data_IF_621673267759
#
_entry.id   IF_621673267759
#
_cell.length_a   1.000
_cell.length_b   1.000
_cell.length_c   1.000
_cell.angle_alpha   90.00
_cell.angle_beta   90.00
_cell.angle_gamma   90.00
#
_symmetry.space_group_name_H-M   'P 1'
#
loop_
_entity.id
_entity.type
_entity.pdbx_description
1 polymer ?
2 branched ?
3 non-polymer ?
4 non-polymer ?
5 non-polymer ?
6 non-polymer ?
7 water ?
#
# COMPACT_ATOMS: atom_id res chain seq x y z
N UNK A 1 -19.52 -39.93 -23.14
CA UNK A 1 -19.71 -38.77 -22.28
C UNK A 1 -19.93 -37.48 -23.10
N UNK A 2 -21.19 -37.01 -23.14
CA UNK A 2 -21.51 -35.80 -23.87
C UNK A 2 -21.01 -34.53 -23.20
N UNK A 3 -20.61 -34.59 -21.92
CA UNK A 3 -20.12 -33.40 -21.24
C UNK A 3 -18.74 -32.98 -21.71
N UNK A 4 -18.04 -33.84 -22.47
CA UNK A 4 -16.74 -33.48 -23.03
C UNK A 4 -16.91 -32.36 -24.04
N UNK A 5 -16.25 -31.23 -23.79
CA UNK A 5 -16.22 -30.03 -24.61
C UNK A 5 -17.46 -29.16 -24.47
N UNK A 6 -18.43 -29.54 -23.64
CA UNK A 6 -19.58 -28.71 -23.35
C UNK A 6 -19.17 -27.62 -22.37
N UNK A 7 -19.18 -26.37 -22.82
CA UNK A 7 -18.69 -25.25 -22.03
C UNK A 7 -19.80 -24.67 -21.14
N UNK A 8 -19.38 -24.15 -19.99
CA UNK A 8 -20.26 -23.62 -18.97
C UNK A 8 -19.64 -22.35 -18.39
N UNK A 9 -20.48 -21.42 -17.95
CA UNK A 9 -19.96 -20.20 -17.35
C UNK A 9 -19.33 -20.51 -16.00
N UNK A 10 -18.59 -19.53 -15.47
CA UNK A 10 -17.85 -19.73 -14.21
C UNK A 10 -18.80 -20.04 -13.07
N UNK A 11 -18.38 -20.94 -12.19
CA UNK A 11 -19.25 -21.43 -11.15
C UNK A 11 -20.24 -22.47 -11.59
N UNK A 12 -20.29 -22.80 -12.88
CA UNK A 12 -21.10 -23.87 -13.43
C UNK A 12 -20.20 -24.98 -13.96
N UNK A 13 -20.77 -26.18 -14.02
CA UNK A 13 -20.10 -27.36 -14.55
C UNK A 13 -21.12 -28.14 -15.34
N UNK A 14 -20.60 -28.95 -16.26
CA UNK A 14 -21.44 -29.80 -17.11
C UNK A 14 -21.69 -31.14 -16.43
N UNK A 15 -22.96 -31.47 -16.23
CA UNK A 15 -23.38 -32.75 -15.70
C UNK A 15 -24.40 -33.38 -16.65
N UNK A 16 -24.26 -34.68 -16.86
CA UNK A 16 -25.14 -35.38 -17.78
C UNK A 16 -26.52 -35.59 -17.15
N UNK A 17 -27.53 -35.65 -18.02
CA UNK A 17 -28.91 -35.86 -17.60
C UNK A 17 -29.15 -37.35 -17.32
N UNK A 18 -30.30 -37.65 -16.72
CA UNK A 18 -30.71 -39.04 -16.62
C UNK A 18 -30.80 -39.70 -17.99
N UNK A 19 -30.91 -38.90 -19.05
CA UNK A 19 -30.96 -39.38 -20.43
C UNK A 19 -29.63 -39.28 -21.13
N UNK A 20 -28.57 -38.87 -20.44
CA UNK A 20 -27.28 -38.64 -21.04
C UNK A 20 -27.11 -37.27 -21.67
N UNK A 21 -28.11 -36.39 -21.55
CA UNK A 21 -28.05 -35.06 -22.13
C UNK A 21 -27.21 -34.14 -21.24
N UNK A 22 -26.22 -33.44 -21.80
CA UNK A 22 -25.42 -32.52 -20.95
C UNK A 22 -26.18 -31.26 -20.56
N UNK A 23 -25.98 -30.85 -19.30
CA UNK A 23 -26.57 -29.64 -18.74
C UNK A 23 -25.52 -28.92 -17.89
N UNK A 24 -25.52 -27.59 -17.94
CA UNK A 24 -24.74 -26.79 -17.00
C UNK A 24 -25.50 -26.69 -15.67
N UNK A 25 -24.89 -27.18 -14.60
CA UNK A 25 -25.45 -27.04 -13.26
C UNK A 25 -24.45 -26.28 -12.39
N UNK A 26 -24.93 -25.82 -11.24
CA UNK A 26 -24.05 -25.13 -10.31
C UNK A 26 -22.98 -26.08 -9.79
N UNK A 27 -21.79 -25.53 -9.59
CA UNK A 27 -20.70 -26.31 -9.04
C UNK A 27 -20.88 -26.44 -7.54
N UNK A 28 -20.71 -27.65 -7.03
CA UNK A 28 -20.72 -27.88 -5.59
C UNK A 28 -19.43 -27.33 -5.01
N UNK A 29 -19.48 -26.39 -4.07
CA UNK A 29 -18.22 -25.82 -3.52
C UNK A 29 -17.27 -26.87 -2.97
N UNK A 30 -17.77 -28.03 -2.55
CA UNK A 30 -16.87 -29.04 -2.00
C UNK A 30 -15.90 -29.53 -3.07
N UNK A 31 -16.32 -29.57 -4.34
CA UNK A 31 -15.43 -30.02 -5.40
C UNK A 31 -14.39 -28.98 -5.81
N UNK A 32 -14.43 -27.78 -5.25
CA UNK A 32 -13.41 -26.80 -5.57
C UNK A 32 -12.04 -27.33 -5.17
N UNK A 33 -11.00 -27.09 -5.97
CA UNK A 33 -9.64 -27.54 -5.58
C UNK A 33 -9.29 -27.12 -4.16
N UNK A 34 -8.45 -27.88 -3.46
CA UNK A 34 -7.99 -27.43 -2.15
C UNK A 34 -7.28 -26.09 -2.26
N UNK A 35 -7.32 -25.33 -1.16
CA UNK A 35 -6.91 -23.94 -1.19
C UNK A 35 -5.72 -23.71 -0.26
N UNK A 36 -4.87 -22.78 -0.67
CA UNK A 36 -3.81 -22.22 0.15
C UNK A 36 -4.27 -20.85 0.68
N UNK A 37 -3.72 -20.40 1.80
CA UNK A 37 -4.14 -19.08 2.32
C UNK A 37 -4.17 -17.96 1.30
N UNK A 38 -3.17 -17.86 0.43
CA UNK A 38 -3.10 -16.75 -0.50
C UNK A 38 -4.09 -16.85 -1.65
N UNK A 39 -4.86 -17.95 -1.75
CA UNK A 39 -5.93 -18.04 -2.73
C UNK A 39 -7.17 -17.26 -2.32
N UNK A 40 -7.23 -16.84 -1.06
CA UNK A 40 -8.42 -16.17 -0.55
C UNK A 40 -8.72 -14.93 -1.36
N UNK A 41 -10.00 -14.58 -1.43
CA UNK A 41 -10.45 -13.40 -2.16
C UNK A 41 -11.57 -12.78 -1.37
N UNK A 42 -11.79 -11.49 -1.59
CA UNK A 42 -12.81 -10.73 -0.90
C UNK A 42 -13.91 -10.40 -1.90
N UNK A 43 -15.14 -10.79 -1.57
CA UNK A 43 -16.25 -10.50 -2.43
C UNK A 43 -16.80 -9.12 -2.21
N UNK A 44 -17.60 -8.67 -3.19
CA UNK A 44 -18.23 -7.37 -3.05
C UNK A 44 -19.19 -7.33 -1.88
N UNK A 45 -19.51 -8.49 -1.29
CA UNK A 45 -20.33 -8.59 -0.07
C UNK A 45 -19.50 -8.46 1.20
N UNK A 46 -18.22 -8.11 1.08
CA UNK A 46 -17.27 -8.10 2.20
C UNK A 46 -17.22 -9.45 2.92
N UNK A 47 -17.42 -10.54 2.19
CA UNK A 47 -17.22 -11.88 2.72
C UNK A 47 -15.94 -12.42 2.12
N UNK A 48 -15.15 -13.11 2.94
CA UNK A 48 -13.95 -13.76 2.49
C UNK A 48 -14.29 -15.16 2.00
N UNK A 49 -13.85 -15.48 0.79
CA UNK A 49 -14.03 -16.81 0.20
C UNK A 49 -12.67 -17.51 0.14
N UNK A 50 -12.67 -18.83 0.35
CA UNK A 50 -11.43 -19.59 0.39
C UNK A 50 -10.69 -19.45 -0.93
N UNK A 51 -11.43 -19.32 -2.02
CA UNK A 51 -10.84 -19.07 -3.31
C UNK A 51 -11.91 -18.52 -4.25
N UNK A 52 -11.44 -18.16 -5.43
CA UNK A 52 -12.34 -17.68 -6.48
C UNK A 52 -13.35 -18.75 -6.87
N UNK A 53 -12.93 -20.03 -6.85
CA UNK A 53 -13.86 -21.11 -7.18
C UNK A 53 -15.03 -21.11 -6.20
N UNK A 54 -14.76 -20.90 -4.93
CA UNK A 54 -15.83 -20.91 -3.94
C UNK A 54 -16.76 -19.72 -4.14
N UNK A 55 -16.22 -18.57 -4.50
CA UNK A 55 -17.07 -17.41 -4.68
C UNK A 55 -18.06 -17.65 -5.81
N UNK A 56 -17.58 -18.11 -6.96
CA UNK A 56 -18.48 -18.23 -8.11
C UNK A 56 -19.43 -19.42 -7.98
N UNK A 57 -19.04 -20.48 -7.27
CA UNK A 57 -19.99 -21.52 -6.94
C UNK A 57 -21.12 -20.96 -6.08
N UNK A 58 -20.79 -20.11 -5.10
CA UNK A 58 -21.81 -19.47 -4.28
C UNK A 58 -22.70 -18.58 -5.12
N UNK A 59 -22.09 -17.75 -5.97
CA UNK A 59 -22.86 -16.88 -6.86
C UNK A 59 -23.84 -17.69 -7.70
N UNK A 60 -23.39 -18.83 -8.22
CA UNK A 60 -24.27 -19.67 -9.03
C UNK A 60 -25.45 -20.16 -8.21
N UNK A 61 -25.19 -20.70 -7.01
CA UNK A 61 -26.25 -21.14 -6.13
C UNK A 61 -27.26 -20.04 -5.86
N UNK A 62 -26.83 -18.78 -6.00
CA UNK A 62 -27.65 -17.62 -5.71
C UNK A 62 -28.22 -16.99 -6.97
N UNK A 63 -28.11 -17.68 -8.11
CA UNK A 63 -28.59 -17.11 -9.36
C UNK A 63 -30.08 -16.77 -9.24
N UNK A 64 -30.46 -15.62 -9.78
CA UNK A 64 -31.83 -15.18 -9.79
C UNK A 64 -32.21 -14.16 -8.73
N UNK A 65 -31.29 -13.82 -7.84
CA UNK A 65 -31.61 -12.99 -6.69
C UNK A 65 -30.71 -11.76 -6.65
N UNK A 66 -31.11 -10.82 -5.79
CA UNK A 66 -30.34 -9.60 -5.57
C UNK A 66 -28.92 -9.93 -5.14
N UNK A 67 -28.78 -10.66 -4.02
CA UNK A 67 -27.45 -11.01 -3.54
C UNK A 67 -26.65 -11.77 -4.58
N UNK A 68 -27.32 -12.61 -5.38
CA UNK A 68 -26.61 -13.32 -6.43
C UNK A 68 -26.09 -12.37 -7.49
N UNK A 69 -26.96 -11.48 -7.97
CA UNK A 69 -26.57 -10.55 -9.03
C UNK A 69 -25.47 -9.61 -8.56
N UNK A 70 -25.49 -9.24 -7.27
CA UNK A 70 -24.49 -8.31 -6.75
C UNK A 70 -23.13 -8.98 -6.58
N UNK A 71 -23.09 -10.25 -6.17
CA UNK A 71 -21.83 -10.85 -5.75
C UNK A 71 -20.83 -10.88 -6.90
N UNK A 72 -19.69 -10.24 -6.68
CA UNK A 72 -18.58 -10.30 -7.60
C UNK A 72 -17.31 -10.40 -6.76
N UNK A 73 -16.23 -10.75 -7.42
CA UNK A 73 -14.92 -10.69 -6.83
C UNK A 73 -14.50 -9.22 -6.70
N UNK A 74 -14.11 -8.80 -5.48
CA UNK A 74 -13.73 -7.42 -5.23
C UNK A 74 -12.22 -7.24 -5.27
N UNK A 75 -11.48 -8.04 -4.51
CA UNK A 75 -10.03 -7.97 -4.59
C UNK A 75 -9.44 -9.25 -4.01
N UNK A 76 -8.16 -9.44 -4.27
CA UNK A 76 -7.43 -10.57 -3.77
C UNK A 76 -7.07 -10.36 -2.30
N UNK A 77 -6.92 -11.45 -1.57
CA UNK A 77 -6.75 -11.42 -0.13
C UNK A 77 -8.07 -11.48 0.63
N UNK A 78 -7.95 -11.65 1.95
CA UNK A 78 -9.12 -11.64 2.81
C UNK A 78 -9.66 -10.22 2.94
N UNK A 79 -10.96 -10.11 3.24
CA UNK A 79 -11.54 -8.78 3.38
C UNK A 79 -10.87 -8.07 4.55
N UNK A 80 -10.61 -6.78 4.36
CA UNK A 80 -9.88 -6.00 5.34
C UNK A 80 -10.40 -4.57 5.33
N UNK A 81 -10.12 -3.86 6.41
CA UNK A 81 -10.40 -2.45 6.52
C UNK A 81 -9.10 -1.75 6.16
N UNK A 82 -9.10 -1.01 5.06
CA UNK A 82 -7.88 -0.35 4.59
C UNK A 82 -8.22 0.99 4.02
N UNK A 83 -7.27 1.91 4.04
CA UNK A 83 -7.53 3.26 3.53
C UNK A 83 -7.69 3.31 2.01
N UNK A 84 -8.22 4.45 1.60
CA UNK A 84 -8.44 4.76 0.20
C UNK A 84 -7.13 5.03 -0.50
N UNK A 85 -6.94 4.42 -1.67
CA UNK A 85 -5.73 4.67 -2.41
C UNK A 85 -5.61 6.16 -2.72
N UNK A 86 -4.38 6.67 -2.67
CA UNK A 86 -4.05 7.98 -3.18
C UNK A 86 -3.72 7.87 -4.67
N UNK A 87 -3.69 9.01 -5.36
CA UNK A 87 -3.39 8.99 -6.79
C UNK A 87 -2.01 8.40 -7.05
N UNK A 88 -1.01 8.74 -6.22
CA UNK A 88 0.34 8.24 -6.46
C UNK A 88 0.49 6.77 -6.09
N UNK A 89 -0.38 6.22 -5.22
CA UNK A 89 -0.41 4.77 -5.04
C UNK A 89 -0.95 4.10 -6.30
N UNK A 90 -1.82 4.78 -7.05
CA UNK A 90 -2.36 4.20 -8.27
C UNK A 90 -1.34 4.30 -9.40
N UNK A 91 -0.82 5.50 -9.61
CA UNK A 91 0.17 5.81 -10.65
C UNK A 91 1.38 6.39 -9.90
N UNK A 92 2.44 5.61 -9.82
CA UNK A 92 3.60 5.91 -9.00
C UNK A 92 4.60 6.83 -9.73
N UNK A 93 5.40 7.52 -8.94
CA UNK A 93 6.50 8.34 -9.40
C UNK A 93 7.76 7.48 -9.54
N UNK A 94 8.74 7.91 -10.32
CA UNK A 94 9.98 7.13 -10.42
C UNK A 94 10.62 6.89 -9.06
N UNK A 95 11.33 5.78 -8.96
CA UNK A 95 11.98 5.39 -7.72
C UNK A 95 12.90 6.48 -7.18
N UNK A 96 13.67 7.13 -8.07
CA UNK A 96 14.56 8.21 -7.64
C UNK A 96 13.78 9.27 -6.87
N UNK A 97 12.59 9.62 -7.36
CA UNK A 97 11.80 10.63 -6.67
C UNK A 97 11.26 10.11 -5.35
N UNK A 98 10.95 8.82 -5.28
CA UNK A 98 10.49 8.27 -4.01
C UNK A 98 11.62 8.21 -3.00
N UNK A 99 12.86 7.94 -3.45
CA UNK A 99 13.99 7.99 -2.52
C UNK A 99 14.23 9.40 -2.02
N UNK A 100 14.09 10.39 -2.90
CA UNK A 100 14.28 11.78 -2.50
C UNK A 100 13.27 12.18 -1.44
N UNK A 101 12.01 11.82 -1.67
CA UNK A 101 10.95 12.15 -0.74
C UNK A 101 11.16 11.45 0.59
N UNK A 102 11.54 10.18 0.55
CA UNK A 102 11.84 9.44 1.76
C UNK A 102 13.00 10.08 2.52
N UNK A 103 14.03 10.52 1.81
CA UNK A 103 15.19 11.08 2.49
C UNK A 103 14.90 12.42 3.14
N UNK A 104 14.13 13.29 2.50
CA UNK A 104 13.81 14.54 3.17
C UNK A 104 12.90 14.28 4.37
N UNK A 105 11.97 13.31 4.26
CA UNK A 105 11.12 13.01 5.42
C UNK A 105 11.96 12.42 6.55
N UNK A 106 12.88 11.52 6.23
CA UNK A 106 13.73 10.97 7.27
C UNK A 106 14.60 12.07 7.87
N UNK A 107 15.23 12.87 7.01
CA UNK A 107 16.06 13.97 7.49
C UNK A 107 15.24 14.95 8.33
N UNK A 108 14.02 15.25 7.90
CA UNK A 108 13.15 16.13 8.68
C UNK A 108 12.81 15.52 10.05
N UNK A 109 12.64 14.20 10.11
CA UNK A 109 12.38 13.55 11.39
C UNK A 109 13.58 13.63 12.31
N UNK A 110 14.78 13.35 11.79
CA UNK A 110 15.96 13.33 12.65
C UNK A 110 16.26 14.71 13.21
N UNK A 111 16.03 15.78 12.43
CA UNK A 111 16.21 17.14 12.94
C UNK A 111 15.22 17.49 14.05
N UNK A 112 14.03 16.87 14.04
CA UNK A 112 12.99 17.19 15.01
C UNK A 112 12.93 16.22 16.18
N UNK A 113 13.68 15.13 16.16
CA UNK A 113 13.58 14.10 17.18
C UNK A 113 14.66 14.31 18.23
N UNK A 114 14.94 13.27 19.01
CA UNK A 114 16.07 13.26 19.95
C UNK A 114 17.37 13.14 19.15
N UNK A 127 18.14 23.18 8.20
CA UNK A 127 17.54 21.86 8.24
C UNK A 127 16.05 21.96 8.61
N UNK A 128 15.78 22.33 9.86
CA UNK A 128 14.42 22.65 10.27
C UNK A 128 13.90 23.85 9.50
N UNK A 129 14.73 24.89 9.36
CA UNK A 129 14.35 26.05 8.56
C UNK A 129 14.33 25.71 7.07
N UNK A 130 15.30 24.91 6.63
CA UNK A 130 15.36 24.49 5.22
C UNK A 130 14.04 23.85 4.81
N UNK A 131 13.60 22.83 5.55
CA UNK A 131 12.41 22.06 5.19
C UNK A 131 11.21 22.40 6.05
N UNK A 132 11.17 23.61 6.60
CA UNK A 132 10.04 24.03 7.42
C UNK A 132 8.73 23.92 6.66
N UNK A 133 8.61 24.69 5.58
CA UNK A 133 7.39 24.65 4.78
C UNK A 133 7.05 23.23 4.36
N UNK A 134 8.07 22.39 4.19
CA UNK A 134 7.84 20.99 3.85
C UNK A 134 7.17 20.26 5.00
N UNK A 135 7.65 20.48 6.24
CA UNK A 135 7.04 19.86 7.41
C UNK A 135 5.55 20.16 7.50
N UNK A 136 5.14 21.41 7.22
CA UNK A 136 3.77 21.83 7.40
C UNK A 136 2.83 21.32 6.30
N UNK A 137 3.36 20.78 5.20
CA UNK A 137 2.51 20.08 4.25
C UNK A 137 2.04 18.74 4.82
N UNK A 138 2.88 18.08 5.62
CA UNK A 138 2.53 16.75 6.12
C UNK A 138 1.33 16.80 7.07
N UNK A 139 1.23 17.84 7.88
CA UNK A 139 0.00 18.00 8.65
C UNK A 139 -1.18 18.33 7.75
N UNK A 140 -0.95 18.52 6.45
CA UNK A 140 -2.04 18.77 5.52
C UNK A 140 -2.72 17.49 5.07
N UNK A 141 -3.80 17.67 4.32
CA UNK A 141 -4.60 16.55 3.84
C UNK A 141 -4.02 15.85 2.61
N UNK A 142 -3.20 16.54 1.80
CA UNK A 142 -2.62 15.92 0.60
C UNK A 142 -1.16 16.30 0.43
N UNK A 143 -0.29 15.88 1.36
CA UNK A 143 1.10 16.38 1.33
C UNK A 143 1.89 16.01 0.09
N UNK A 144 1.83 14.75 -0.36
CA UNK A 144 2.64 14.32 -1.48
C UNK A 144 2.16 14.97 -2.78
N UNK A 145 0.85 15.08 -2.97
CA UNK A 145 0.31 15.72 -4.15
C UNK A 145 0.85 17.15 -4.27
N UNK A 146 0.86 17.88 -3.16
CA UNK A 146 1.28 19.27 -3.20
C UNK A 146 2.78 19.38 -3.42
N UNK A 147 3.56 18.57 -2.71
CA UNK A 147 5.02 18.62 -2.88
C UNK A 147 5.45 18.27 -4.30
N UNK A 148 4.77 17.31 -4.94
CA UNK A 148 5.07 16.86 -6.30
C UNK A 148 4.27 17.59 -7.38
N UNK A 149 3.71 18.77 -7.08
CA UNK A 149 2.84 19.45 -8.04
C UNK A 149 3.58 19.81 -9.34
N UNK A 150 4.81 20.31 -9.23
CA UNK A 150 5.54 20.71 -10.43
C UNK A 150 5.86 19.51 -11.31
N UNK A 151 6.22 18.38 -10.67
CA UNK A 151 6.50 17.15 -11.40
C UNK A 151 5.31 16.73 -12.25
N UNK A 152 4.09 16.87 -11.72
CA UNK A 152 2.88 16.43 -12.40
C UNK A 152 2.62 17.21 -13.67
N UNK A 153 3.32 18.31 -13.92
CA UNK A 153 3.16 19.03 -15.16
C UNK A 153 3.98 18.46 -16.31
N UNK A 154 4.88 17.52 -16.03
CA UNK A 154 5.68 16.96 -17.11
C UNK A 154 4.87 15.93 -17.89
N UNK A 155 4.91 16.06 -19.21
CA UNK A 155 4.09 15.20 -20.06
C UNK A 155 4.61 13.76 -20.06
N UNK A 156 5.92 13.55 -20.28
CA UNK A 156 6.40 12.18 -20.41
C UNK A 156 6.39 11.43 -19.08
N UNK A 157 6.63 12.12 -17.95
CA UNK A 157 6.75 11.43 -16.68
C UNK A 157 5.44 11.36 -15.89
N UNK A 158 4.43 12.14 -16.24
CA UNK A 158 3.21 12.04 -15.45
C UNK A 158 1.94 12.08 -16.30
N UNK A 159 1.80 13.12 -17.13
CA UNK A 159 0.55 13.34 -17.84
C UNK A 159 0.27 12.17 -18.77
N UNK A 160 1.25 11.80 -19.58
CA UNK A 160 1.03 10.68 -20.51
C UNK A 160 0.75 9.38 -19.75
N UNK A 161 1.53 9.00 -18.74
CA UNK A 161 1.11 7.82 -17.94
C UNK A 161 -0.32 7.90 -17.43
N UNK A 162 -0.79 9.07 -17.01
CA UNK A 162 -2.17 9.14 -16.52
C UNK A 162 -3.15 8.84 -17.65
N UNK A 163 -2.88 9.35 -18.85
CA UNK A 163 -3.76 9.08 -19.98
C UNK A 163 -3.68 7.61 -20.40
N UNK A 164 -2.48 7.03 -20.38
CA UNK A 164 -2.30 5.65 -20.79
C UNK A 164 -3.03 4.69 -19.87
N UNK A 165 -3.07 5.01 -18.57
CA UNK A 165 -3.82 4.14 -17.65
C UNK A 165 -5.32 4.17 -17.98
N UNK A 166 -5.86 5.35 -18.28
CA UNK A 166 -7.26 5.44 -18.67
C UNK A 166 -7.54 4.60 -19.90
N UNK A 167 -6.72 4.74 -20.94
CA UNK A 167 -7.00 4.05 -22.19
C UNK A 167 -6.79 2.54 -22.05
N UNK A 168 -5.85 2.12 -21.21
CA UNK A 168 -5.72 0.70 -20.91
C UNK A 168 -6.99 0.14 -20.27
N UNK A 169 -7.71 0.94 -19.49
CA UNK A 169 -8.91 0.41 -18.82
C UNK A 169 -10.17 0.59 -19.66
N UNK A 170 -10.18 1.51 -20.62
CA UNK A 170 -11.40 1.86 -21.35
C UNK A 170 -11.53 0.92 -22.54
N UNK A 171 -11.94 -0.31 -22.24
CA UNK A 171 -11.99 -1.38 -23.22
C UNK A 171 -13.27 -2.20 -23.25
N UNK A 172 -14.19 -2.02 -22.30
CA UNK A 172 -15.32 -2.94 -22.14
C UNK A 172 -16.59 -2.18 -21.85
N UNK A 173 -17.08 -1.37 -22.81
CA UNK A 173 -16.48 -1.12 -24.13
C UNK A 173 -15.62 0.13 -24.15
N UNK A 174 -14.86 0.32 -25.23
CA UNK A 174 -14.06 1.52 -25.41
C UNK A 174 -15.00 2.65 -25.85
N UNK A 175 -15.18 3.65 -24.98
CA UNK A 175 -16.14 4.72 -25.28
C UNK A 175 -15.76 6.02 -24.60
N UNK A 176 -14.51 6.18 -24.16
CA UNK A 176 -14.01 7.41 -23.58
C UNK A 176 -14.60 7.69 -22.19
N UNK A 177 -15.21 6.69 -21.55
CA UNK A 177 -15.58 6.78 -20.15
C UNK A 177 -15.27 5.44 -19.51
N UNK A 178 -15.00 5.47 -18.20
CA UNK A 178 -14.77 4.28 -17.41
C UNK A 178 -15.99 4.01 -16.52
N UNK A 179 -16.38 2.74 -16.43
CA UNK A 179 -17.44 2.29 -15.53
C UNK A 179 -16.85 1.36 -14.48
N UNK A 180 -17.71 1.00 -13.52
CA UNK A 180 -17.27 0.18 -12.39
C UNK A 180 -16.57 -1.09 -12.86
N UNK A 181 -17.15 -1.77 -13.86
CA UNK A 181 -16.60 -3.06 -14.28
C UNK A 181 -15.23 -2.91 -14.95
N UNK A 182 -14.97 -1.75 -15.55
CA UNK A 182 -13.68 -1.50 -16.18
C UNK A 182 -12.61 -1.19 -15.16
N UNK A 183 -12.97 -0.59 -14.02
CA UNK A 183 -12.02 -0.24 -12.98
C UNK A 183 -11.75 -1.38 -12.00
N UNK A 184 -12.60 -2.41 -12.00
CA UNK A 184 -12.53 -3.54 -11.05
C UNK A 184 -11.20 -4.29 -11.12
N UNK A 185 -10.56 -4.58 -12.26
CA UNK A 185 -9.25 -5.21 -12.23
C UNK A 185 -8.17 -4.35 -11.55
N UNK A 186 -8.20 -3.02 -11.72
CA UNK A 186 -7.23 -2.09 -11.10
C UNK A 186 -7.45 -2.11 -9.59
N UNK A 187 -8.68 -1.95 -9.12
CA UNK A 187 -8.98 -2.03 -7.69
C UNK A 187 -8.47 -3.32 -7.08
N UNK A 188 -8.75 -4.44 -7.75
CA UNK A 188 -8.37 -5.75 -7.23
C UNK A 188 -6.86 -5.88 -7.09
N UNK A 189 -6.11 -5.28 -8.01
CA UNK A 189 -4.65 -5.45 -8.02
C UNK A 189 -3.95 -4.51 -7.04
N UNK A 190 -4.53 -3.36 -6.74
CA UNK A 190 -3.87 -2.44 -5.83
C UNK A 190 -3.92 -2.89 -4.35
N UNK A 191 -4.86 -3.72 -3.94
CA UNK A 191 -4.87 -4.19 -2.56
C UNK A 191 -3.58 -4.95 -2.22
N UNK A 192 -3.20 -6.00 -2.95
CA UNK A 192 -1.91 -6.64 -2.64
C UNK A 192 -0.69 -5.75 -2.88
N UNK A 193 -0.72 -4.86 -3.86
CA UNK A 193 0.48 -4.08 -4.17
C UNK A 193 0.68 -2.89 -3.23
N UNK A 194 -0.42 -2.28 -2.80
CA UNK A 194 -0.38 -1.00 -2.12
C UNK A 194 -1.18 -1.00 -0.83
N UNK A 195 -1.92 -2.08 -0.53
CA UNK A 195 -2.66 -2.19 0.72
C UNK A 195 -3.67 -1.05 0.85
N UNK A 196 -4.30 -0.69 -0.26
CA UNK A 196 -5.31 0.35 -0.27
C UNK A 196 -6.43 -0.05 -1.21
N UNK A 197 -7.59 0.56 -0.98
CA UNK A 197 -8.78 0.30 -1.79
C UNK A 197 -9.07 1.56 -2.61
N UNK A 198 -9.18 1.40 -3.93
CA UNK A 198 -9.53 2.54 -4.75
C UNK A 198 -10.99 2.87 -4.56
N UNK A 199 -11.31 4.17 -4.57
CA UNK A 199 -12.69 4.64 -4.46
C UNK A 199 -12.96 5.69 -5.54
N UNK A 200 -12.83 5.26 -6.79
CA UNK A 200 -12.91 6.22 -7.89
C UNK A 200 -14.27 6.88 -7.96
N UNK A 201 -15.33 6.14 -7.65
CA UNK A 201 -16.69 6.70 -7.74
C UNK A 201 -17.07 7.50 -6.51
N UNK A 202 -16.29 7.44 -5.44
CA UNK A 202 -16.48 8.35 -4.32
C UNK A 202 -15.66 9.64 -4.48
N UNK A 203 -14.58 9.61 -5.28
CA UNK A 203 -13.63 10.71 -5.36
C UNK A 203 -13.49 11.34 -6.74
N UNK A 204 -13.73 10.59 -7.82
CA UNK A 204 -13.44 11.05 -9.17
C UNK A 204 -14.67 11.01 -10.07
N UNK A 205 -15.87 11.06 -9.49
CA UNK A 205 -17.12 11.11 -10.25
C UNK A 205 -18.00 12.19 -9.61
N UNK A 206 -17.61 13.46 -9.75
CA UNK A 206 -18.30 14.51 -8.98
C UNK A 206 -19.75 14.73 -9.37
N UNK A 207 -20.20 14.35 -10.57
CA UNK A 207 -21.62 14.45 -10.88
C UNK A 207 -22.41 13.18 -10.57
N UNK A 208 -21.75 12.15 -10.04
CA UNK A 208 -22.40 10.94 -9.50
C UNK A 208 -23.24 10.20 -10.54
N UNK A 209 -22.85 10.24 -11.82
CA UNK A 209 -23.54 9.48 -12.85
C UNK A 209 -22.90 8.12 -13.11
N UNK A 210 -21.90 7.73 -12.32
CA UNK A 210 -21.30 6.39 -12.37
C UNK A 210 -20.49 6.17 -13.64
N UNK A 211 -20.17 7.23 -14.37
CA UNK A 211 -19.29 7.16 -15.52
C UNK A 211 -18.20 8.20 -15.28
N UNK A 212 -16.94 7.79 -15.45
CA UNK A 212 -15.80 8.67 -15.23
C UNK A 212 -15.25 9.05 -16.59
N UNK A 213 -15.35 10.34 -16.91
CA UNK A 213 -14.81 10.87 -18.16
C UNK A 213 -13.30 11.11 -18.02
N UNK A 214 -12.66 11.36 -19.15
CA UNK A 214 -11.23 11.70 -19.13
C UNK A 214 -11.00 12.97 -18.30
N UNK A 215 -11.88 13.95 -18.41
CA UNK A 215 -11.71 15.17 -17.61
C UNK A 215 -11.78 14.84 -16.14
N UNK A 216 -12.77 14.03 -15.74
CA UNK A 216 -12.89 13.63 -14.33
C UNK A 216 -11.68 12.85 -13.86
N UNK A 217 -11.18 11.94 -14.71
CA UNK A 217 -10.02 11.14 -14.37
C UNK A 217 -8.78 12.00 -14.23
N UNK A 218 -8.55 12.91 -15.18
CA UNK A 218 -7.37 13.76 -15.11
C UNK A 218 -7.38 14.68 -13.91
N UNK A 219 -8.54 15.30 -13.64
CA UNK A 219 -8.68 16.17 -12.47
C UNK A 219 -8.38 15.39 -11.20
N UNK A 220 -8.82 14.13 -11.15
CA UNK A 220 -8.62 13.31 -9.98
C UNK A 220 -7.16 12.93 -9.78
N UNK A 221 -6.36 12.91 -10.85
CA UNK A 221 -4.92 12.82 -10.70
C UNK A 221 -4.23 14.19 -10.66
N UNK A 222 -5.01 15.28 -10.57
CA UNK A 222 -4.43 16.60 -10.42
C UNK A 222 -3.77 17.15 -11.66
N UNK A 223 -4.20 16.71 -12.83
CA UNK A 223 -3.73 17.24 -14.09
C UNK A 223 -4.63 18.41 -14.49
N UNK A 224 -4.04 19.55 -14.82
CA UNK A 224 -4.83 20.73 -15.16
C UNK A 224 -5.64 20.48 -16.42
N UNK A 225 -6.76 21.19 -16.51
CA UNK A 225 -7.68 20.95 -17.62
C UNK A 225 -7.00 21.23 -18.96
N UNK A 226 -6.16 22.26 -19.02
CA UNK A 226 -5.40 22.57 -20.23
C UNK A 226 -4.52 21.42 -20.72
N UNK A 227 -4.15 20.46 -19.85
CA UNK A 227 -3.29 19.34 -20.22
C UNK A 227 -4.04 18.06 -20.51
N UNK A 228 -5.37 18.06 -20.41
CA UNK A 228 -6.16 16.86 -20.70
C UNK A 228 -6.49 16.85 -22.17
N UNK A 229 -6.17 15.75 -22.85
CA UNK A 229 -6.17 15.71 -24.31
C UNK A 229 -6.62 14.33 -24.74
N UNK A 230 -7.81 14.26 -25.34
CA UNK A 230 -8.38 12.98 -25.75
C UNK A 230 -7.59 12.30 -26.88
N UNK A 231 -6.71 13.03 -27.57
CA UNK A 231 -5.93 12.44 -28.67
C UNK A 231 -4.91 11.41 -28.18
N UNK A 232 -4.57 11.40 -26.90
CA UNK A 232 -3.56 10.46 -26.39
C UNK A 232 -4.12 9.06 -26.14
N UNK A 233 -5.41 8.84 -26.32
CA UNK A 233 -6.02 7.53 -26.05
C UNK A 233 -5.90 6.56 -27.24
N UNK B 8 22.50 19.70 26.71
CA UNK B 8 21.23 19.15 27.17
C UNK B 8 20.46 18.48 26.01
N UNK B 9 19.70 17.44 26.34
CA UNK B 9 18.93 16.70 25.33
C UNK B 9 17.71 17.51 24.87
N UNK B 10 17.08 17.03 23.80
CA UNK B 10 15.87 17.70 23.32
C UNK B 10 14.80 17.63 24.41
N UNK B 11 14.08 18.73 24.58
CA UNK B 11 13.18 18.89 25.71
C UNK B 11 13.87 19.34 26.98
N UNK B 12 15.20 19.40 27.01
CA UNK B 12 15.96 19.96 28.12
C UNK B 12 16.67 21.23 27.66
N UNK B 13 16.94 22.12 28.61
CA UNK B 13 17.64 23.37 28.32
C UNK B 13 18.58 23.73 29.46
N UNK B 24 21.14 20.67 33.57
CA UNK B 24 20.11 20.53 32.53
C UNK B 24 18.71 20.38 33.13
N UNK B 25 17.93 21.46 33.08
CA UNK B 25 16.58 21.45 33.58
C UNK B 25 15.62 21.25 32.41
N UNK B 26 14.37 20.96 32.73
CA UNK B 26 13.33 20.82 31.71
C UNK B 26 13.12 22.16 31.00
N UNK B 27 12.78 22.07 29.71
CA UNK B 27 12.44 23.26 28.94
C UNK B 27 11.03 23.70 29.33
N UNK B 28 10.86 24.99 29.53
CA UNK B 28 9.53 25.52 29.79
C UNK B 28 8.70 25.46 28.52
N UNK B 29 7.54 24.80 28.51
CA UNK B 29 6.72 24.77 27.28
C UNK B 29 6.41 26.17 26.76
N UNK B 30 6.47 27.17 27.62
CA UNK B 30 6.15 28.54 27.24
C UNK B 30 7.14 29.05 26.21
N UNK B 31 8.42 28.71 26.35
CA UNK B 31 9.43 29.19 25.42
C UNK B 31 9.41 28.43 24.11
N UNK B 32 8.58 27.41 23.96
CA UNK B 32 8.47 26.75 22.67
C UNK B 32 8.00 27.79 21.64
N UNK B 33 8.56 27.79 20.44
CA UNK B 33 8.08 28.71 19.41
C UNK B 33 6.56 28.65 19.31
N UNK B 34 5.92 29.73 18.86
CA UNK B 34 4.48 29.65 18.61
C UNK B 34 4.18 28.59 17.56
N UNK B 35 3.01 27.99 17.66
CA UNK B 35 2.65 26.84 16.84
C UNK B 35 1.44 27.16 15.99
N UNK B 36 1.46 26.66 14.77
CA UNK B 36 0.34 26.65 13.85
C UNK B 36 -0.31 25.27 13.83
N UNK B 37 -1.57 25.19 13.42
CA UNK B 37 -2.20 23.86 13.28
C UNK B 37 -1.32 22.85 12.56
N UNK B 38 -0.65 23.28 11.49
CA UNK B 38 0.16 22.38 10.67
C UNK B 38 1.48 22.00 11.32
N UNK B 39 1.79 22.56 12.49
CA UNK B 39 2.94 22.11 13.26
C UNK B 39 2.66 20.85 14.08
N UNK B 40 1.40 20.41 14.13
CA UNK B 40 1.03 19.28 14.98
C UNK B 40 1.82 18.02 14.61
N UNK B 41 2.02 17.17 15.62
CA UNK B 41 2.74 15.92 15.47
C UNK B 41 2.08 14.83 16.32
N UNK B 42 2.37 13.58 15.99
CA UNK B 42 1.81 12.41 16.66
C UNK B 42 2.92 11.70 17.42
N UNK B 43 2.75 11.54 18.73
CA UNK B 43 3.70 10.82 19.54
C UNK B 43 3.45 9.31 19.51
N UNK B 44 4.43 8.54 20.00
CA UNK B 44 4.29 7.09 20.04
C UNK B 44 3.17 6.63 20.99
N UNK B 45 2.65 7.53 21.82
CA UNK B 45 1.49 7.28 22.68
C UNK B 45 0.18 7.47 21.94
N UNK B 46 0.22 7.63 20.62
CA UNK B 46 -0.94 8.02 19.82
C UNK B 46 -1.66 9.26 20.35
N UNK B 47 -0.91 10.20 20.92
CA UNK B 47 -1.41 11.51 21.30
C UNK B 47 -0.92 12.57 20.33
N UNK B 48 -1.78 13.53 20.01
CA UNK B 48 -1.40 14.66 19.17
C UNK B 48 -0.84 15.80 20.01
N UNK B 49 0.37 16.24 19.67
CA UNK B 49 1.02 17.36 20.34
C UNK B 49 1.04 18.55 19.39
N UNK B 50 1.01 19.74 20.00
CA UNK B 50 0.94 20.98 19.25
C UNK B 50 2.14 21.18 18.34
N UNK B 51 3.29 20.66 18.74
CA UNK B 51 4.47 20.66 17.88
C UNK B 51 5.50 19.71 18.48
N UNK B 52 6.57 19.51 17.72
CA UNK B 52 7.66 18.66 18.21
C UNK B 52 8.25 19.21 19.50
N UNK B 53 8.34 20.55 19.61
CA UNK B 53 8.86 21.15 20.84
C UNK B 53 8.00 20.83 22.05
N UNK B 54 6.68 20.88 21.88
CA UNK B 54 5.79 20.61 23.00
C UNK B 54 5.85 19.15 23.40
N UNK B 55 6.00 18.24 22.44
CA UNK B 55 6.08 16.82 22.75
C UNK B 55 7.28 16.53 23.65
N UNK B 56 8.46 17.06 23.30
CA UNK B 56 9.65 16.76 24.10
C UNK B 56 9.67 17.56 25.41
N UNK B 57 9.07 18.77 25.43
CA UNK B 57 8.87 19.43 26.71
C UNK B 57 7.97 18.59 27.62
N UNK B 58 6.90 18.01 27.06
CA UNK B 58 6.03 17.15 27.84
C UNK B 58 6.81 15.93 28.33
N UNK B 59 7.58 15.32 27.43
CA UNK B 59 8.42 14.18 27.80
C UNK B 59 9.29 14.51 28.99
N UNK B 60 9.88 15.71 29.01
CA UNK B 60 10.74 16.08 30.12
C UNK B 60 9.97 16.13 31.44
N UNK B 61 8.82 16.82 31.46
CA UNK B 61 8.02 16.88 32.70
C UNK B 61 7.67 15.49 33.23
N UNK B 62 7.66 14.48 32.36
CA UNK B 62 7.29 13.12 32.71
C UNK B 62 8.49 12.19 32.88
N UNK B 63 9.71 12.72 32.92
CA UNK B 63 10.88 11.86 33.04
C UNK B 63 10.83 11.06 34.34
N UNK B 64 11.27 9.80 34.25
CA UNK B 64 11.29 8.91 35.38
C UNK B 64 10.16 7.89 35.43
N UNK B 65 9.24 7.93 34.47
CA UNK B 65 8.03 7.14 34.50
C UNK B 65 7.92 6.29 33.24
N UNK B 66 6.98 5.33 33.26
CA UNK B 66 6.71 4.51 32.08
C UNK B 66 6.29 5.40 30.91
N UNK B 67 5.20 6.15 31.09
CA UNK B 67 4.69 7.01 30.03
C UNK B 67 5.76 7.98 29.58
N UNK B 68 6.60 8.45 30.49
CA UNK B 68 7.66 9.37 30.12
C UNK B 68 8.73 8.73 29.26
N UNK B 69 9.25 7.57 29.68
CA UNK B 69 10.36 6.95 28.96
C UNK B 69 9.94 6.51 27.56
N UNK B 70 8.69 6.08 27.38
CA UNK B 70 8.25 5.56 26.10
C UNK B 70 8.11 6.65 25.04
N UNK B 71 7.61 7.82 25.44
CA UNK B 71 7.16 8.85 24.50
C UNK B 71 8.28 9.28 23.56
N UNK B 72 8.03 9.13 22.26
CA UNK B 72 8.90 9.58 21.21
C UNK B 72 8.07 10.24 20.12
N UNK B 73 8.74 10.96 19.21
CA UNK B 73 8.08 11.45 18.00
C UNK B 73 7.80 10.26 17.09
N UNK B 74 6.56 10.15 16.60
CA UNK B 74 6.17 9.05 15.73
C UNK B 74 6.07 9.48 14.27
N UNK B 75 5.22 10.45 13.95
CA UNK B 75 5.13 11.00 12.61
C UNK B 75 4.53 12.39 12.68
N UNK B 76 4.66 13.13 11.57
CA UNK B 76 4.16 14.50 11.48
C UNK B 76 2.67 14.55 11.19
N UNK B 77 2.04 15.61 11.66
CA UNK B 77 0.61 15.75 11.59
C UNK B 77 -0.05 15.14 12.81
N UNK B 78 -1.37 15.35 12.89
CA UNK B 78 -2.15 14.81 13.97
C UNK B 78 -2.31 13.30 13.82
N UNK B 79 -2.53 12.64 14.96
CA UNK B 79 -2.65 11.19 14.95
C UNK B 79 -3.85 10.76 14.11
N UNK B 80 -3.70 9.62 13.45
CA UNK B 80 -4.75 9.11 12.59
C UNK B 80 -4.75 7.61 12.70
N UNK B 81 -5.80 7.00 12.16
CA UNK B 81 -5.96 5.55 12.14
C UNK B 81 -5.39 5.00 10.83
N UNK B 82 -4.39 4.15 10.93
CA UNK B 82 -3.78 3.56 9.74
C UNK B 82 -3.35 2.13 10.02
N UNK B 83 -3.42 1.25 9.03
CA UNK B 83 -3.01 -0.14 9.25
C UNK B 83 -1.49 -0.29 9.27
N UNK B 84 -1.07 -1.46 9.72
CA UNK B 84 0.33 -1.85 9.76
C UNK B 84 0.87 -2.06 8.35
N UNK B 85 2.06 -1.51 8.07
CA UNK B 85 2.65 -1.65 6.75
C UNK B 85 2.88 -3.12 6.40
N UNK B 86 2.63 -3.47 5.14
CA UNK B 86 2.98 -4.76 4.54
C UNK B 86 4.34 -4.69 3.85
N UNK B 87 4.84 -5.89 3.47
CA UNK B 87 6.14 -6.01 2.83
C UNK B 87 6.24 -5.15 1.58
N UNK B 88 5.22 -5.20 0.73
CA UNK B 88 5.29 -4.49 -0.53
C UNK B 88 5.12 -2.99 -0.35
N UNK B 89 4.57 -2.53 0.77
CA UNK B 89 4.52 -1.09 1.00
C UNK B 89 5.88 -0.53 1.38
N UNK B 90 6.67 -1.28 2.16
CA UNK B 90 7.96 -0.78 2.62
C UNK B 90 8.99 -0.82 1.48
N UNK B 91 9.01 -1.89 0.70
CA UNK B 91 10.01 -2.07 -0.35
C UNK B 91 9.59 -1.30 -1.61
N UNK B 92 10.37 -0.29 -1.98
CA UNK B 92 10.02 0.56 -3.12
C UNK B 92 10.51 -0.12 -4.40
N UNK B 93 9.54 -0.47 -5.37
CA UNK B 93 9.94 -1.09 -6.63
C UNK B 93 10.08 -0.07 -7.76
N UNK B 94 10.99 -0.30 -8.72
CA UNK B 94 11.03 0.55 -9.93
C UNK B 94 9.72 0.45 -10.69
N UNK B 95 9.42 1.52 -11.44
CA UNK B 95 8.16 1.62 -12.16
C UNK B 95 7.92 0.43 -13.09
N UNK B 96 8.93 0.02 -13.86
CA UNK B 96 8.70 -1.05 -14.83
C UNK B 96 8.34 -2.37 -14.15
N UNK B 97 8.86 -2.61 -12.94
CA UNK B 97 8.53 -3.88 -12.30
C UNK B 97 7.19 -3.79 -11.61
N UNK B 98 6.85 -2.63 -11.05
CA UNK B 98 5.54 -2.56 -10.42
C UNK B 98 4.46 -2.55 -11.49
N UNK B 99 4.72 -1.96 -12.65
CA UNK B 99 3.75 -2.00 -13.74
C UNK B 99 3.55 -3.43 -14.25
N UNK B 100 4.62 -4.21 -14.33
CA UNK B 100 4.51 -5.61 -14.71
C UNK B 100 3.66 -6.36 -13.70
N UNK B 101 3.93 -6.15 -12.42
CA UNK B 101 3.18 -6.84 -11.38
C UNK B 101 1.71 -6.47 -11.42
N UNK B 102 1.41 -5.18 -11.61
CA UNK B 102 0.03 -4.74 -11.71
C UNK B 102 -0.70 -5.37 -12.90
N UNK B 103 -0.04 -5.41 -14.06
CA UNK B 103 -0.67 -6.00 -15.23
C UNK B 103 -0.89 -7.50 -15.07
N UNK B 104 0.02 -8.20 -14.43
CA UNK B 104 -0.21 -9.63 -14.18
C UNK B 104 -1.43 -9.81 -13.28
N UNK B 105 -1.51 -9.00 -12.21
CA UNK B 105 -2.62 -9.16 -11.28
C UNK B 105 -3.94 -8.86 -11.96
N UNK B 106 -3.98 -7.83 -12.80
CA UNK B 106 -5.22 -7.48 -13.48
C UNK B 106 -5.60 -8.54 -14.50
N UNK B 107 -4.61 -9.23 -15.08
CA UNK B 107 -4.92 -10.33 -15.98
C UNK B 107 -5.47 -11.51 -15.19
N UNK B 108 -4.92 -11.77 -14.01
CA UNK B 108 -5.48 -12.84 -13.18
C UNK B 108 -6.93 -12.52 -12.80
N UNK B 109 -7.24 -11.26 -12.53
CA UNK B 109 -8.63 -10.88 -12.24
C UNK B 109 -9.52 -11.04 -13.48
N UNK B 110 -9.03 -10.57 -14.64
CA UNK B 110 -9.87 -10.59 -15.83
C UNK B 110 -10.20 -12.03 -16.22
N UNK B 111 -9.29 -12.95 -15.93
CA UNK B 111 -9.56 -14.37 -16.15
C UNK B 111 -10.76 -14.85 -15.36
N UNK B 112 -11.07 -14.23 -14.23
CA UNK B 112 -12.13 -14.68 -13.33
C UNK B 112 -13.45 -13.96 -13.60
N UNK B 140 -1.16 -21.32 -13.35
CA UNK B 140 -1.03 -22.25 -12.25
C UNK B 140 -2.34 -22.52 -11.53
N UNK B 141 -2.31 -23.47 -10.59
CA UNK B 141 -3.48 -23.84 -9.82
C UNK B 141 -3.75 -22.87 -8.67
N UNK B 142 -2.72 -22.18 -8.20
CA UNK B 142 -2.80 -21.23 -7.10
C UNK B 142 -2.04 -19.99 -7.52
N UNK B 143 -2.58 -19.24 -8.49
CA UNK B 143 -1.76 -18.20 -9.14
C UNK B 143 -1.18 -17.15 -8.20
N UNK B 144 -1.98 -16.63 -7.27
CA UNK B 144 -1.47 -15.57 -6.40
C UNK B 144 -0.42 -16.11 -5.45
N UNK B 145 -0.66 -17.30 -4.89
CA UNK B 145 0.34 -17.94 -4.04
C UNK B 145 1.64 -18.13 -4.78
N UNK B 146 1.57 -18.58 -6.03
CA UNK B 146 2.76 -18.88 -6.80
C UNK B 146 3.47 -17.60 -7.20
N UNK B 147 2.70 -16.59 -7.60
CA UNK B 147 3.29 -15.32 -8.01
C UNK B 147 4.05 -14.67 -6.87
N UNK B 148 3.49 -14.69 -5.66
CA UNK B 148 4.15 -13.98 -4.57
C UNK B 148 5.28 -14.81 -4.00
N UNK B 149 5.16 -16.14 -4.02
CA UNK B 149 6.26 -16.98 -3.56
C UNK B 149 7.47 -16.81 -4.48
N UNK B 150 7.24 -16.80 -5.79
CA UNK B 150 8.34 -16.64 -6.73
C UNK B 150 8.96 -15.24 -6.65
N UNK B 151 8.10 -14.23 -6.53
CA UNK B 151 8.58 -12.86 -6.46
C UNK B 151 9.51 -12.67 -5.27
N UNK B 152 9.11 -13.14 -4.09
CA UNK B 152 9.90 -12.97 -2.88
C UNK B 152 11.17 -13.81 -2.87
N UNK B 153 11.29 -14.78 -3.77
CA UNK B 153 12.54 -15.52 -3.97
C UNK B 153 13.43 -14.87 -5.02
N UNK B 154 12.95 -13.86 -5.75
CA UNK B 154 13.77 -13.25 -6.78
C UNK B 154 14.74 -12.25 -6.16
N UNK B 155 16.03 -12.44 -6.46
CA UNK B 155 17.04 -11.61 -5.80
C UNK B 155 17.01 -10.19 -6.30
N UNK B 156 17.01 -9.99 -7.62
CA UNK B 156 17.12 -8.63 -8.17
C UNK B 156 15.86 -7.80 -7.89
N UNK B 157 14.70 -8.44 -7.83
CA UNK B 157 13.48 -7.67 -7.62
C UNK B 157 13.10 -7.50 -6.16
N UNK B 158 13.55 -8.40 -5.27
CA UNK B 158 13.09 -8.37 -3.88
C UNK B 158 14.16 -8.67 -2.82
N UNK B 159 14.88 -9.80 -2.95
CA UNK B 159 15.78 -10.20 -1.85
C UNK B 159 16.86 -9.16 -1.66
N UNK B 160 17.51 -8.76 -2.74
CA UNK B 160 18.56 -7.75 -2.63
C UNK B 160 18.01 -6.42 -2.13
N UNK B 161 16.93 -5.85 -2.70
CA UNK B 161 16.32 -4.65 -2.08
C UNK B 161 15.99 -4.78 -0.59
N UNK B 162 15.52 -5.94 -0.11
CA UNK B 162 15.29 -6.10 1.32
C UNK B 162 16.61 -5.95 2.08
N UNK B 163 17.70 -6.50 1.52
CA UNK B 163 19.03 -6.38 2.16
C UNK B 163 19.55 -4.94 2.08
N UNK B 164 19.32 -4.29 0.94
CA UNK B 164 19.76 -2.90 0.78
C UNK B 164 19.06 -1.98 1.78
N UNK B 165 17.78 -2.22 2.03
CA UNK B 165 17.06 -1.35 2.97
C UNK B 165 17.59 -1.51 4.40
N UNK B 166 17.89 -2.76 4.81
CA UNK B 166 18.52 -2.97 6.10
C UNK B 166 19.81 -2.18 6.20
N UNK B 167 20.64 -2.29 5.18
CA UNK B 167 21.96 -1.67 5.25
C UNK B 167 21.89 -0.15 5.14
N UNK B 168 20.93 0.39 4.37
CA UNK B 168 20.72 1.84 4.38
C UNK B 168 20.39 2.36 5.77
N UNK B 169 19.71 1.56 6.59
CA UNK B 169 19.23 2.02 7.89
C UNK B 169 20.25 1.82 8.99
N UNK B 170 21.20 0.90 8.78
CA UNK B 170 22.13 0.48 9.82
C UNK B 170 23.35 1.39 9.83
N UNK B 171 23.16 2.60 10.36
CA UNK B 171 24.17 3.64 10.27
C UNK B 171 24.47 4.34 11.59
N UNK B 172 23.72 4.09 12.66
CA UNK B 172 23.83 4.87 13.89
C UNK B 172 23.74 3.94 15.09
N UNK B 173 24.74 3.07 15.27
CA UNK B 173 25.91 2.86 14.40
C UNK B 173 25.75 1.70 13.42
N UNK B 174 26.71 1.56 12.50
CA UNK B 174 26.75 0.40 11.61
C UNK B 174 27.27 -0.78 12.41
N UNK B 175 26.40 -1.76 12.67
CA UNK B 175 26.75 -2.83 13.60
C UNK B 175 25.98 -4.11 13.30
N UNK B 176 25.38 -4.22 12.11
CA UNK B 176 24.67 -5.42 11.66
C UNK B 176 23.38 -5.67 12.42
N UNK B 177 22.86 -4.69 13.18
CA UNK B 177 21.53 -4.76 13.78
C UNK B 177 20.87 -3.39 13.72
N UNK B 178 19.54 -3.39 13.70
CA UNK B 178 18.72 -2.19 13.69
C UNK B 178 18.08 -1.97 15.06
N UNK B 179 18.12 -0.71 15.53
CA UNK B 179 17.52 -0.28 16.79
C UNK B 179 16.39 0.70 16.51
N UNK B 180 15.64 1.05 17.56
CA UNK B 180 14.49 1.94 17.43
C UNK B 180 14.86 3.23 16.70
N UNK B 181 15.99 3.82 17.10
CA UNK B 181 16.36 5.13 16.55
C UNK B 181 16.74 5.05 15.08
N UNK B 182 17.14 3.88 14.61
CA UNK B 182 17.44 3.71 13.18
C UNK B 182 16.18 3.48 12.34
N UNK B 183 15.15 2.82 12.90
CA UNK B 183 13.92 2.55 12.18
C UNK B 183 12.89 3.66 12.29
N UNK B 184 12.96 4.51 13.30
CA UNK B 184 11.95 5.58 13.54
C UNK B 184 11.84 6.55 12.36
N UNK B 185 12.92 7.02 11.69
CA UNK B 185 12.74 7.87 10.52
C UNK B 185 12.04 7.15 9.35
N UNK B 186 12.27 5.85 9.12
CA UNK B 186 11.57 5.06 8.06
C UNK B 186 10.08 5.03 8.39
N UNK B 187 9.71 4.78 9.63
CA UNK B 187 8.31 4.78 10.05
C UNK B 187 7.62 6.11 9.73
N UNK B 188 8.25 7.22 10.11
CA UNK B 188 7.64 8.52 9.87
C UNK B 188 7.53 8.84 8.38
N UNK B 189 8.45 8.36 7.56
CA UNK B 189 8.34 8.68 6.14
C UNK B 189 7.25 7.85 5.46
N UNK B 190 6.98 6.64 5.97
CA UNK B 190 5.98 5.78 5.36
C UNK B 190 4.55 6.19 5.67
N UNK B 191 4.32 6.92 6.76
CA UNK B 191 2.94 7.36 7.03
C UNK B 191 2.41 8.22 5.88
N UNK B 192 3.08 9.32 5.51
CA UNK B 192 2.59 10.10 4.36
C UNK B 192 2.77 9.41 3.02
N UNK B 193 3.83 8.61 2.84
CA UNK B 193 4.06 8.03 1.53
C UNK B 193 3.22 6.79 1.27
N UNK B 194 2.86 6.02 2.31
CA UNK B 194 2.17 4.76 2.11
C UNK B 194 0.92 4.61 2.96
N UNK B 195 0.65 5.55 3.87
CA UNK B 195 -0.56 5.51 4.69
C UNK B 195 -0.59 4.22 5.52
N UNK B 196 0.57 3.84 6.05
CA UNK B 196 0.68 2.68 6.91
C UNK B 196 1.68 2.98 8.02
N UNK B 197 1.56 2.25 9.13
CA UNK B 197 2.47 2.40 10.27
C UNK B 197 3.30 1.12 10.37
N UNK B 198 4.62 1.25 10.38
CA UNK B 198 5.47 0.08 10.57
C UNK B 198 5.40 -0.35 12.03
N UNK B 199 5.47 -1.65 12.27
CA UNK B 199 5.49 -2.19 13.63
C UNK B 199 6.62 -3.20 13.75
N UNK B 200 7.83 -2.73 13.51
CA UNK B 200 8.96 -3.65 13.37
C UNK B 200 9.27 -4.39 14.67
N UNK B 201 9.21 -3.71 15.80
CA UNK B 201 9.60 -4.34 17.06
C UNK B 201 8.48 -5.17 17.70
N UNK B 202 7.26 -5.08 17.20
CA UNK B 202 6.22 -5.99 17.62
C UNK B 202 6.19 -7.27 16.81
N UNK B 203 6.72 -7.25 15.60
CA UNK B 203 6.56 -8.33 14.65
C UNK B 203 7.86 -8.94 14.16
N UNK B 204 8.96 -8.18 14.18
CA UNK B 204 10.22 -8.65 13.61
C UNK B 204 11.32 -8.68 14.65
N UNK B 205 10.96 -8.78 15.93
CA UNK B 205 11.91 -8.91 17.03
C UNK B 205 11.40 -9.97 18.01
N UNK B 206 11.40 -11.24 17.60
CA UNK B 206 10.75 -12.26 18.44
C UNK B 206 11.44 -12.54 19.77
N UNK B 207 12.74 -12.26 19.91
CA UNK B 207 13.40 -12.43 21.20
C UNK B 207 13.33 -11.17 22.07
N UNK B 208 12.66 -10.11 21.60
CA UNK B 208 12.32 -8.95 22.42
C UNK B 208 13.55 -8.32 23.05
N UNK B 209 14.69 -8.33 22.37
CA UNK B 209 15.90 -7.70 22.86
C UNK B 209 16.10 -6.29 22.31
N UNK B 210 15.14 -5.75 21.56
CA UNK B 210 15.15 -4.38 21.07
C UNK B 210 16.21 -4.15 20.00
N UNK B 211 16.79 -5.22 19.44
CA UNK B 211 17.72 -5.18 18.34
C UNK B 211 17.19 -6.10 17.26
N UNK B 212 17.17 -5.65 16.00
CA UNK B 212 16.70 -6.45 14.88
C UNK B 212 17.91 -6.86 14.06
N UNK B 213 18.19 -8.17 14.00
CA UNK B 213 19.29 -8.68 13.20
C UNK B 213 18.87 -8.83 11.75
N UNK B 214 19.86 -9.08 10.89
CA UNK B 214 19.58 -9.35 9.49
C UNK B 214 18.65 -10.56 9.35
N UNK B 215 18.87 -11.59 10.17
CA UNK B 215 18.04 -12.80 10.11
C UNK B 215 16.59 -12.50 10.46
N UNK B 216 16.37 -11.73 11.53
CA UNK B 216 15.01 -11.35 11.90
C UNK B 216 14.39 -10.49 10.80
N UNK B 217 15.18 -9.58 10.26
CA UNK B 217 14.68 -8.69 9.21
C UNK B 217 14.25 -9.47 7.98
N UNK B 218 15.07 -10.44 7.56
CA UNK B 218 14.72 -11.22 6.37
C UNK B 218 13.48 -12.05 6.57
N UNK B 219 13.38 -12.75 7.71
CA UNK B 219 12.21 -13.56 7.99
C UNK B 219 10.95 -12.70 8.01
N UNK B 220 11.07 -11.50 8.54
CA UNK B 220 9.93 -10.58 8.64
C UNK B 220 9.50 -10.07 7.26
N UNK B 221 10.40 -10.06 6.29
CA UNK B 221 10.03 -9.80 4.90
C UNK B 221 9.78 -11.09 4.10
N UNK B 222 9.65 -12.24 4.76
CA UNK B 222 9.28 -13.46 4.07
C UNK B 222 10.38 -14.03 3.22
N UNK B 223 11.63 -13.75 3.57
CA UNK B 223 12.77 -14.31 2.90
C UNK B 223 13.23 -15.57 3.62
N UNK B 224 13.45 -16.65 2.85
CA UNK B 224 13.95 -17.89 3.40
C UNK B 224 15.37 -17.74 3.95
N UNK B 225 15.69 -18.56 4.95
CA UNK B 225 17.00 -18.49 5.60
C UNK B 225 18.13 -18.67 4.59
N UNK B 226 17.96 -19.59 3.63
CA UNK B 226 18.99 -19.83 2.64
C UNK B 226 19.27 -18.61 1.79
N UNK B 227 18.33 -17.68 1.70
CA UNK B 227 18.48 -16.50 0.86
C UNK B 227 18.94 -15.27 1.62
N UNK B 228 19.18 -15.39 2.94
CA UNK B 228 19.70 -14.30 3.74
C UNK B 228 21.22 -14.39 3.73
N UNK B 229 21.89 -13.29 3.39
CA UNK B 229 23.33 -13.30 3.12
C UNK B 229 23.92 -11.96 3.54
N UNK B 230 24.76 -11.96 4.58
CA UNK B 230 25.40 -10.73 5.02
C UNK B 230 26.35 -10.16 3.97
N UNK B 231 26.76 -10.97 2.99
CA UNK B 231 27.63 -10.44 1.94
C UNK B 231 26.94 -9.41 1.05
N UNK B 232 25.59 -9.36 1.06
CA UNK B 232 24.85 -8.40 0.27
C UNK B 232 24.78 -7.02 0.93
N UNK B 233 25.27 -6.89 2.16
CA UNK B 233 25.24 -5.61 2.87
C UNK B 233 26.45 -4.77 2.48
N UNK B 234 26.27 -3.43 2.51
CA UNK B 234 27.40 -2.51 2.32
C UNK B 234 28.64 -3.00 3.06
N UNK B 235 29.80 -2.85 2.42
CA UNK B 235 31.04 -3.38 2.94
C UNK B 235 31.44 -2.75 4.28
N UNK B 236 32.25 -3.48 5.02
CA UNK B 236 32.73 -3.04 6.33
C UNK B 236 33.71 -1.87 6.24
X LIG C 1 -15.15 -5.90 6.09
X LIG C 1 -15.46 -4.79 7.09
X LIG C 1 -14.19 -4.36 7.81
X LIG C 1 -13.52 -5.58 8.45
X LIG C 1 -13.28 -6.66 7.40
X LIG C 1 -12.73 -7.93 7.98
X LIG C 1 -17.43 -3.51 6.39
X LIG C 1 -17.92 -2.27 5.71
X LIG C 1 -16.11 -3.65 6.44
X LIG C 1 -14.50 -3.39 8.80
X LIG C 1 -12.29 -5.20 9.05
X LIG C 1 -14.53 -7.00 6.76
X LIG C 1 -13.60 -8.47 8.97
X LIG C 1 -18.20 -4.35 6.86
X LIG C 1 -16.08 -5.16 7.74
X LIG C 1 -13.58 -3.97 7.17
X LIG C 1 -14.10 -5.94 9.15
X LIG C 1 -12.67 -6.32 6.73
X LIG C 1 -11.86 -7.76 8.39
X LIG C 1 -12.62 -8.59 7.27
X LIG C 1 -18.88 -2.16 5.87
X LIG C 1 -17.76 -2.34 4.74
X LIG C 1 -17.45 -1.49 6.06
X LIG C 1 -15.57 -3.00 6.07
X LIG C 1 -13.75 -3.12 9.19
X LIG C 1 -13.24 -9.21 9.32
X LIG C 2 -12.61 -5.39 10.45
X LIG C 2 -11.20 -5.35 11.02
X LIG C 2 -11.24 -5.37 12.55
X LIG C 2 -12.19 -4.30 13.10
X LIG C 2 -13.56 -4.38 12.42
X LIG C 2 -14.47 -3.25 12.81
X LIG C 2 -9.51 -6.34 9.52
X LIG C 2 -8.79 -7.59 9.15
X LIG C 2 -10.40 -6.46 10.52
X LIG C 2 -9.92 -5.14 13.04
X LIG C 2 -12.36 -4.48 14.50
X LIG C 2 -13.40 -4.32 10.99
X LIG C 2 -15.85 -3.57 12.63
X LIG C 2 -9.32 -5.28 8.94
X LIG C 2 -10.78 -4.51 10.75
X LIG C 2 -11.56 -6.24 12.84
X LIG C 2 -11.80 -3.43 12.92
X LIG C 2 -13.98 -5.23 12.64
X LIG C 2 -14.26 -2.46 12.27
X LIG C 2 -14.32 -3.03 13.75
X LIG C 2 -8.08 -7.38 8.51
X LIG C 2 -9.40 -8.22 8.74
X LIG C 2 -8.39 -7.99 9.94
X LIG C 2 -10.51 -7.27 10.91
X LIG C 2 -9.70 -5.78 13.60
X LIG C 2 -12.24 -3.71 14.91
X LIG C 2 -16.33 -2.83 12.65
X LIG D 1 -4.85 7.17 17.38
X LIG D 1 -5.79 5.96 17.28
X LIG D 1 -6.81 6.16 16.17
X LIG D 1 -7.52 7.50 16.31
X LIG D 1 -6.49 8.63 16.42
X LIG D 1 -7.13 9.98 16.65
X LIG D 1 -5.18 3.62 17.71
X LIG D 1 -4.32 2.45 17.28
X LIG D 1 -5.02 4.75 17.02
X LIG D 1 -7.77 5.12 16.21
X LIG D 1 -8.29 7.72 15.13
X LIG D 1 -5.62 8.37 17.53
X LIG D 1 -7.88 10.04 17.86
X LIG D 1 -5.96 3.53 18.64
X LIG D 1 -6.27 5.87 18.13
X LIG D 1 -6.33 6.15 15.31
X LIG D 1 -8.07 7.49 17.11
X LIG D 1 -5.97 8.68 15.60
X LIG D 1 -7.74 10.17 15.91
X LIG D 1 -6.43 10.66 16.68
X LIG D 1 -4.53 1.68 17.82
X LIG D 1 -3.38 2.70 17.39
X LIG D 1 -4.50 2.25 16.34
X LIG D 1 -4.41 4.77 16.35
X LIG D 1 -8.49 5.35 15.75
X LIG D 1 -7.48 9.56 18.49
X LIG D 2 -9.59 7.67 15.31
X LIG D 2 -10.24 8.32 14.09
X LIG D 2 -11.70 8.67 14.40
X LIG D 2 -12.44 7.46 14.94
X LIG D 2 -11.67 6.80 16.10
X LIG D 2 -12.28 5.50 16.55
X LIG D 2 -8.73 9.54 12.57
X LIG D 2 -8.09 10.85 12.27
X LIG D 2 -9.52 9.50 13.66
X LIG D 2 -12.33 9.15 13.22
X LIG D 2 -13.73 7.87 15.38
X LIG D 2 -10.33 6.52 15.69
X LIG D 2 -11.39 4.40 16.32
X LIG D 2 -8.54 8.54 11.87
X LIG D 2 -10.22 7.67 13.37
X LIG D 2 -11.72 9.37 15.08
X LIG D 2 -12.54 6.78 14.23
X LIG D 2 -11.66 7.43 16.84
X LIG D 2 -13.10 5.33 16.06
X LIG D 2 -12.47 5.54 17.50
X LIG D 2 -7.55 10.78 11.46
X LIG D 2 -7.52 11.12 13.01
X LIG D 2 -8.78 11.52 12.14
X LIG D 2 -9.60 10.27 14.15
X LIG D 2 -13.16 9.40 13.42
X LIG D 2 -14.31 7.80 14.72
X LIG D 2 -10.79 4.36 16.98
X LIG E 1 -15.51 2.36 -21.26
X LIG F 1 -19.18 11.26 -14.06
X LIG G 1 -8.99 6.82 -5.91
X LIG G 1 -8.67 6.03 -4.99
X LIG G 1 -8.42 7.90 -6.11
X LIG G 1 -9.85 6.54 -6.52
X LIG H 1 -0.80 13.05 -0.48
X LIG I 1 11.60 3.93 -11.54
X LIG J 1 -23.64 -21.97 -17.69
X LIG K 1 22.81 -0.31 13.88
X LIG L 1 16.15 -9.33 18.08
X LIG M 1 6.35 -8.22 7.22
X LIG N 1 -0.35 1.91 1.15
X LIG O 1 17.00 -13.50 -9.52
X LIG O 1 16.96 -14.28 -8.54
X LIG O 1 17.52 -12.38 -9.49
X LIG O 1 16.51 -13.85 -10.43
X LIG P 1 6.17 0.48 -5.75
X LIG P 1 5.06 -0.05 -5.86
X LIG P 1 6.94 0.22 -4.82
X LIG P 1 6.45 1.22 -6.50
X LIG Q 1 6.51 -4.28 8.76
X LIG Q 1 5.66 -3.43 9.06
X LIG Q 1 6.57 -4.84 7.65
X LIG Q 1 7.21 -4.63 9.52
X LIG R 1 6.28 -1.16 -3.03
X LIG S 1 2.53 3.16 -11.83
#
# INVERSE_FOLDING_TARGET
>A
DSCMSFQCKRGHICKADQQGKPHCVCQDPVTCPPTKPLDQVCGTDNQTYASSCHLFATKCRLEGTKKGHQLQLDYFGACKSIPTCTDFEVIQFPLRMRDWLKNILMQLYEANSEHAGYLNEKQRNKVKKIYLDEKRLLAGDHPIDLLLRDFKKNYHMYVYPVHWQFSELDQHPMDRVLTHSELAPLRASLVPMEHCITRFFEECDPNKDKHITLKEWGHCFGIKEEDIDENLLFASTSHHHHHH
>B
DSCMSFQCKRGHICKADQQGKPHCVCQDPVTCPPTKPLDQVCGTDNQTYASSCHLFATKCRLEGTKKGHQLQLDYFGACKSIPTCTDFEVIQFPLRMRDWLKNILMQLYEANSEHAGYLNEKQRNKVKKIYLDEKRLLAGDHPIDLLLRDFKKNYHMYVYPVHWQFSELDQHPMDRVLTHSELAPLRASLVPMEHCITRFFEECDPNKDKHITLKEWGHCFGIKEEDIDENLLFASTSHHHHHH
>C hetero
1 NAG C1 C2 C3 C4 C5 C6 C7 C8 N2 O3 O4 O5 O6 O7 H2 H3 H4 H5 H61 H62 H81 H82 H83 HN2 HO3 HO6
2 NAG C1 C2 C3 C4 C5 C6 C7 C8 N2 O3 O4 O5 O6 O7 H2 H3 H4 H5 H61 H62 H81 H82 H83 HN2 HO3 HO4 HO6
>D hetero
1 NAG C1 C2 C3 C4 C5 C6 C7 C8 N2 O3 O4 O5 O6 O7 H2 H3 H4 H5 H61 H62 H81 H82 H83 HN2 HO3 HO6
2 NAG C1 C2 C3 C4 C5 C6 C7 C8 N2 O3 O4 O5 O6 O7 H2 H3 H4 H5 H61 H62 H81 H82 H83 HN2 HO3 HO4 HO6
>E hetero
1 CA CA
>F hetero
1 CA CA
>G hetero
1 FMT C O1 O2 H
>H hetero
1 CL CL
>I hetero
1 CL CL
>J hetero
1 CL CL
>K hetero
1 CA CA
>L hetero
1 CA CA
>M hetero
1 CA CA
>N hetero
1 CA CA
>O hetero
1 FMT C O1 O2 H
>P hetero
1 FMT C O1 O2 H
>Q hetero
1 FMT C O1 O2 H
>R hetero
1 NA NA
>S hetero
1 CL CL
#
